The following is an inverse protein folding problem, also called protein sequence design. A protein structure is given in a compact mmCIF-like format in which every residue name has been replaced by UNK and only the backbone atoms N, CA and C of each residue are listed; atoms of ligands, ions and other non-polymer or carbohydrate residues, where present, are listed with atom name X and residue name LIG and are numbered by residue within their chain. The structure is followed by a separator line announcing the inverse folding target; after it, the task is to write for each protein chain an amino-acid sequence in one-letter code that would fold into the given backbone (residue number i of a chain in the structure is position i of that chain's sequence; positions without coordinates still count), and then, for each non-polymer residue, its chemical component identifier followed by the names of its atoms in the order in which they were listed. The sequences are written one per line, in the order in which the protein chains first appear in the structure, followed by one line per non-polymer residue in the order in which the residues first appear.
data_IF_565142729703
#
_entry.id   IF_565142729703
#
_cell.length_a   1.000
_cell.length_b   1.000
_cell.length_c   1.000
_cell.angle_alpha   90.00
_cell.angle_beta   90.00
_cell.angle_gamma   90.00
#
_symmetry.space_group_name_H-M   'P 1'
#
loop_
_entity.id
_entity.type
_entity.pdbx_description
1 polymer ?
#
# COMPACT_ATOMS: atom_id res chain seq x y z
N UNK A 1 -3.80 28.18 25.20
CA UNK A 1 -2.44 28.85 24.69
C UNK A 1 -2.07 27.47 24.28
N UNK A 2 -2.36 27.61 22.44
CA UNK A 2 -1.79 26.91 22.08
C UNK A 2 0.42 27.00 21.65
N UNK A 3 0.93 25.95 22.85
CA UNK A 3 2.53 25.91 22.46
C UNK A 3 3.23 25.60 21.08
N UNK A 4 3.40 26.41 20.73
CA UNK A 4 4.23 26.21 18.97
C UNK A 4 5.42 25.60 19.32
N UNK A 5 5.72 25.46 18.26
CA UNK A 5 7.18 24.31 18.80
C UNK A 5 7.27 22.75 18.34
N UNK A 6 6.79 21.62 17.37
CA UNK A 6 7.47 21.09 16.82
C UNK A 6 7.87 21.10 15.46
N UNK A 7 9.50 20.89 15.96
CA UNK A 7 10.31 20.92 14.60
C UNK A 7 10.53 19.62 13.88
N UNK A 8 9.56 19.85 12.66
CA UNK A 8 9.29 18.68 11.87
C UNK A 8 9.76 19.45 10.81
N UNK A 9 11.15 18.69 10.53
CA UNK A 9 11.57 18.95 9.21
C UNK A 9 11.00 18.47 7.83
N UNK A 10 9.96 18.83 7.90
CA UNK A 10 8.81 18.42 6.42
C UNK A 10 9.35 18.73 5.48
N UNK A 11 9.49 17.82 4.31
CA UNK A 11 10.49 18.39 3.12
C UNK A 11 9.78 19.12 2.16
N UNK A 12 8.11 19.20 2.61
CA UNK A 12 7.35 20.08 2.11
C UNK A 12 6.31 20.84 2.64
N UNK A 13 6.65 22.12 2.57
CA UNK A 13 5.38 22.98 3.66
C UNK A 13 4.44 22.72 3.51
N UNK A 14 3.65 23.16 4.71
CA UNK A 14 2.63 22.26 4.83
C UNK A 14 1.22 23.18 4.24
N UNK A 15 0.91 24.00 3.99
CA UNK A 15 0.57 25.00 3.02
C UNK A 15 0.57 24.43 1.58
N UNK A 16 1.44 24.49 1.00
CA UNK A 16 1.37 23.65 -0.28
C UNK A 16 1.21 22.23 -0.02
N UNK A 17 1.38 21.29 1.31
CA UNK A 17 0.91 19.88 1.34
C UNK A 17 -0.92 20.04 1.17
N UNK A 18 -1.60 21.09 2.24
CA UNK A 18 -2.62 21.45 1.90
C UNK A 18 -3.34 21.11 0.64
N UNK A 19 -2.77 22.52 0.25
CA UNK A 19 -3.17 22.60 -0.73
C UNK A 19 -3.29 22.24 -2.41
N UNK A 20 -2.19 20.90 -2.31
CA UNK A 20 -2.34 19.67 -2.99
C UNK A 20 -3.27 18.62 -2.49
N UNK A 21 -3.59 18.51 -1.51
CA UNK A 21 -4.66 17.48 -1.13
C UNK A 21 -5.66 18.10 -1.43
N UNK A 22 -6.21 19.30 -1.49
CA UNK A 22 -7.32 19.84 -1.85
C UNK A 22 -7.46 19.91 -3.08
N UNK A 23 -6.55 19.90 -4.27
CA UNK A 23 -6.22 20.08 -5.54
C UNK A 23 -6.71 18.69 -5.98
N UNK A 24 -6.19 17.55 -5.50
CA UNK A 24 -6.40 15.83 -5.74
C UNK A 24 -7.88 15.81 -5.30
N UNK A 25 -8.24 16.36 -4.42
CA UNK A 25 -9.58 16.25 -3.72
C UNK A 25 -10.76 16.73 -4.71
N UNK A 26 -10.71 17.62 -5.02
CA UNK A 26 -11.65 18.75 -6.34
C UNK A 26 -11.29 17.92 -7.51
N UNK A 27 -9.96 17.49 -8.02
CA UNK A 27 -10.00 16.78 -9.32
C UNK A 27 -11.04 15.41 -9.60
N UNK A 28 -10.96 14.64 -7.85
CA UNK A 28 -11.03 12.96 -8.26
C UNK A 28 -12.28 13.00 -7.45
N UNK A 29 -12.89 13.93 -7.00
CA UNK A 29 -14.20 13.54 -5.52
C UNK A 29 -13.52 13.00 -4.50
N UNK A 30 -12.42 12.11 -4.58
CA UNK A 30 -11.85 11.71 -3.13
C UNK A 30 -11.09 12.36 -2.07
N UNK A 31 -11.21 11.61 -0.88
CA UNK A 31 -10.58 12.35 0.17
C UNK A 31 -9.11 12.34 0.28
N UNK A 32 -7.82 12.91 0.25
CA UNK A 32 -6.62 12.52 0.79
C UNK A 32 -6.20 13.24 1.83
N UNK A 33 -4.89 12.60 2.34
CA UNK A 33 -4.65 13.20 3.82
C UNK A 33 -2.98 12.89 4.03
N UNK A 34 -2.22 13.48 4.85
CA UNK A 34 -1.30 13.46 4.71
C UNK A 34 -0.75 12.92 6.39
N UNK A 35 -0.15 11.96 6.55
CA UNK A 35 0.37 10.75 7.59
C UNK A 35 1.61 10.41 8.00
N UNK A 36 1.88 10.98 9.63
CA UNK A 36 3.39 10.29 9.65
C UNK A 36 4.03 8.62 9.84
N UNK A 37 4.78 8.37 9.77
CA UNK A 37 5.23 7.18 9.37
C UNK A 37 4.52 6.24 10.58
N UNK A 38 4.43 6.53 11.57
CA UNK A 38 3.21 5.82 12.26
C UNK A 38 1.56 6.13 12.37
N UNK A 39 1.16 6.72 10.77
CA UNK A 39 0.17 6.72 10.97
C UNK A 39 -0.89 7.73 11.43
N UNK A 40 -0.65 8.46 12.11
CA UNK A 40 -1.34 9.66 12.61
C UNK A 40 -1.51 11.13 11.83
N UNK A 41 -2.77 11.62 11.71
CA UNK A 41 -3.18 12.52 11.06
C UNK A 41 -2.37 13.51 11.00
N UNK A 42 -1.32 14.07 10.48
CA UNK A 42 -0.72 15.52 10.07
C UNK A 42 -1.23 16.74 9.61
N UNK A 43 -1.89 16.40 8.41
CA UNK A 43 -2.56 17.68 7.23
C UNK A 43 -3.56 17.04 6.44
N UNK A 44 -4.45 17.79 6.19
CA UNK A 44 -5.86 17.11 6.16
C UNK A 44 -6.54 18.40 5.20
N UNK A 45 -7.27 17.71 3.99
CA UNK A 45 -7.71 18.80 2.64
C UNK A 45 -8.64 20.17 3.09
N UNK A 46 -9.33 20.14 4.50
CA UNK A 46 -9.45 21.35 5.07
C UNK A 46 -11.47 20.78 4.99
N UNK A 47 -12.13 21.53 5.39
CA UNK A 47 -13.54 21.48 5.74
C UNK A 47 -14.54 21.09 4.51
N UNK A 48 -14.22 21.77 3.72
CA UNK A 48 -14.52 21.37 2.48
C UNK A 48 -14.85 19.94 1.97
N UNK A 49 -13.73 18.90 2.45
CA UNK A 49 -13.55 17.51 1.80
C UNK A 49 -13.28 17.01 3.45
N UNK A 50 -14.81 17.06 3.97
CA UNK A 50 -14.99 16.26 5.44
C UNK A 50 -14.30 14.74 5.43
N UNK A 51 -14.56 14.33 6.45
CA UNK A 51 -14.28 12.78 6.55
C UNK A 51 -15.71 11.96 6.77
N UNK A 52 -15.67 10.79 5.89
CA UNK A 52 -16.95 10.18 5.56
C UNK A 52 -17.36 10.15 7.22
N UNK A 53 -18.76 9.91 7.10
CA UNK A 53 -20.02 10.28 8.47
C UNK A 53 -19.18 8.80 9.16
N UNK A 54 -18.82 7.37 7.84
CA UNK A 54 -18.46 6.03 8.90
C UNK A 54 -17.24 5.82 9.65
N UNK A 55 -16.65 6.75 8.86
CA UNK A 55 -14.71 6.98 9.62
C UNK A 55 -15.04 8.01 11.13
N UNK A 56 -15.85 8.82 10.64
CA UNK A 56 -16.11 9.57 11.79
C UNK A 56 -16.91 8.63 13.17
N UNK A 57 -17.52 8.01 12.92
CA UNK A 57 -18.52 6.86 13.96
C UNK A 57 -16.81 6.08 13.99
N UNK A 58 -16.20 5.43 13.63
CA UNK A 58 -15.46 4.33 13.75
C UNK A 58 -14.56 5.12 14.79
N UNK A 59 -13.60 6.35 14.62
CA UNK A 59 -12.49 7.18 14.89
C UNK A 59 -13.66 8.30 16.13
N UNK A 60 -14.60 7.53 16.87
CA UNK A 60 -14.98 8.63 17.30
C UNK A 60 -14.87 7.82 19.21
N UNK A 61 -14.07 6.57 18.90
CA UNK A 61 -13.47 5.97 20.29
C UNK A 61 -12.40 5.93 19.69
N UNK A 62 -11.30 6.16 21.11
CA UNK A 62 -9.65 6.04 21.12
C UNK A 62 -9.23 4.63 20.35
N UNK A 63 -10.42 3.28 20.57
CA UNK A 63 -9.49 1.97 19.45
C UNK A 63 -9.67 2.17 18.60
N UNK A 64 -10.96 2.98 17.76
CA UNK A 64 -11.00 3.01 16.68
C UNK A 64 -10.16 3.90 15.72
N UNK A 65 -9.84 5.21 16.24
CA UNK A 65 -8.53 5.92 16.25
C UNK A 65 -6.87 5.34 16.08
N UNK A 66 -7.23 4.45 17.23
CA UNK A 66 -5.81 3.16 17.07
C UNK A 66 -5.67 2.87 16.22
N UNK A 67 -6.75 1.88 15.95
CA UNK A 67 -6.56 1.34 14.78
C UNK A 67 -6.80 1.47 13.42
N UNK A 68 -6.94 2.89 13.17
CA UNK A 68 -7.10 3.58 12.07
C UNK A 68 -5.68 4.17 11.64
N UNK A 69 -4.81 4.67 12.58
CA UNK A 69 -3.79 5.15 12.43
C UNK A 69 -2.48 3.38 12.46
N UNK A 70 -2.71 2.67 13.26
CA UNK A 70 -2.31 1.28 12.66
C UNK A 70 -2.51 1.13 10.83
N UNK A 71 -3.32 1.10 10.65
CA UNK A 71 -3.97 0.61 9.16
C UNK A 71 -3.25 0.90 8.14
N UNK A 72 -3.08 2.68 8.43
CA UNK A 72 -2.21 3.53 7.85
C UNK A 72 -0.94 3.74 7.52
N UNK A 73 -0.33 3.45 8.85
CA UNK A 73 1.08 2.79 8.78
C UNK A 73 1.93 1.68 8.31
N UNK A 74 0.55 0.76 8.69
CA UNK A 74 0.80 -0.19 7.76
C UNK A 74 1.08 -0.21 6.39
N UNK A 75 -0.49 0.21 5.68
CA UNK A 75 0.06 0.71 4.24
C UNK A 75 0.80 1.86 4.15
N UNK A 76 1.27 2.67 4.83
CA UNK A 76 2.72 3.43 4.52
C UNK A 76 3.90 2.72 4.40
N UNK A 77 4.53 1.84 5.50
CA UNK A 77 5.13 0.75 5.21
C UNK A 77 4.99 -0.57 4.17
N UNK A 78 3.92 -0.94 4.18
CA UNK A 78 4.45 -1.64 2.41
C UNK A 78 4.48 -0.50 1.72
N UNK A 79 4.06 0.33 1.67
CA UNK A 79 4.07 1.26 0.02
C UNK A 79 5.24 1.83 -0.11
N UNK A 80 6.08 1.85 1.14
CA UNK A 80 7.87 2.35 0.76
C UNK A 80 8.46 0.71 0.62
N UNK A 81 8.50 -0.18 1.27
CA UNK A 81 8.91 -1.25 1.14
C UNK A 81 9.27 -1.49 -0.48
N UNK A 82 7.61 -1.05 -1.40
CA UNK A 82 7.35 -1.95 -2.90
C UNK A 82 8.12 -1.07 -3.70
N UNK A 83 8.45 0.49 -3.07
CA UNK A 83 8.36 1.70 -4.24
C UNK A 83 7.25 1.89 -4.81
N UNK A 84 6.20 1.59 -4.43
CA UNK A 84 5.00 2.01 -5.36
C UNK A 84 3.85 1.99 -4.44
N UNK A 85 2.83 2.43 -4.87
CA UNK A 85 1.30 2.92 -4.24
C UNK A 85 0.74 1.47 -3.84
N UNK A 86 0.05 1.47 -2.25
CA UNK A 86 0.19 0.42 -2.01
C UNK A 86 -1.33 0.02 -1.63
N UNK A 87 -2.22 -0.32 -2.66
CA UNK A 87 -3.64 -0.37 -2.32
C UNK A 87 -4.06 -1.32 -1.37
N UNK A 88 -5.16 -0.86 -0.20
CA UNK A 88 -5.30 -1.81 1.18
C UNK A 88 -6.73 -2.12 1.52
N UNK A 89 -7.23 -2.84 2.16
CA UNK A 89 -8.35 -2.69 2.98
C UNK A 89 -8.22 -2.38 4.17
N UNK A 90 -8.90 -1.43 4.99
CA UNK A 90 -8.73 -0.85 6.17
C UNK A 90 -9.10 -1.79 7.10
N UNK A 91 -9.33 -1.22 8.31
CA UNK A 91 -9.27 -2.41 9.89
C UNK A 91 -10.65 -2.37 9.77
N UNK A 92 -11.41 -1.60 9.13
CA UNK A 92 -12.98 -1.15 9.81
C UNK A 92 -13.52 -1.51 8.30
N UNK A 93 -12.77 -2.14 7.22
CA UNK A 93 -13.44 -3.05 5.95
C UNK A 93 -13.11 -2.20 4.70
N UNK A 94 -12.77 -0.71 4.90
CA UNK A 94 -13.10 0.48 3.75
C UNK A 94 -11.66 -0.28 3.16
N UNK A 95 -11.84 0.56 1.08
CA UNK A 95 -10.77 0.56 0.31
C UNK A 95 -9.73 1.54 0.29
N UNK A 96 -8.05 1.41 0.43
CA UNK A 96 -7.49 3.21 0.24
C UNK A 96 -6.42 2.63 -0.31
N UNK A 97 -5.35 3.43 -0.66
CA UNK A 97 -4.11 3.44 -0.78
C UNK A 97 -3.10 4.07 -0.51
N UNK A 98 -2.47 3.47 -0.08
CA UNK A 98 -0.68 4.64 0.59
C UNK A 98 0.09 4.71 -0.62
N UNK A 99 0.32 6.11 -0.85
CA UNK A 99 1.40 6.45 -1.73
C UNK A 99 2.86 7.16 -0.24
N UNK A 100 4.09 6.47 -0.33
CA UNK A 100 4.71 6.18 0.19
C UNK A 100 5.98 7.67 -0.14
N UNK A 101 6.17 9.03 1.29
CA UNK A 101 6.87 9.66 1.15
C UNK A 101 8.46 9.23 1.82
N UNK A 102 9.41 9.48 0.36
CA UNK A 102 10.50 9.01 0.77
C UNK A 102 11.62 10.62 0.90
N UNK A 103 12.58 9.99 1.72
CA UNK A 103 13.73 11.07 2.33
C UNK A 103 15.00 10.15 2.50
N UNK A 104 16.10 10.65 1.11
CA UNK A 104 17.28 9.55 1.14
C UNK A 104 16.81 8.53 1.54
N UNK A 105 15.91 7.96 1.18
CA UNK A 105 15.64 6.14 0.67
C UNK A 105 14.91 5.55 2.31
N UNK A 106 14.71 6.69 3.01
CA UNK A 106 13.80 6.34 4.23
C UNK A 106 12.38 6.82 3.88
N UNK A 107 11.66 6.03 4.77
CA UNK A 107 10.42 6.16 4.96
C UNK A 107 10.06 7.06 5.65
N UNK A 108 9.49 8.47 5.58
CA UNK A 108 9.14 9.70 6.55
C UNK A 108 7.73 10.14 6.89
N UNK A 109 7.09 9.40 5.92
CA UNK A 109 5.39 10.25 5.45
C UNK A 109 4.23 9.19 5.16
N UNK A 110 3.47 9.59 4.53
CA UNK A 110 2.53 8.72 3.83
C UNK A 110 1.34 9.65 3.32
N UNK A 111 1.37 9.66 2.53
CA UNK A 111 -0.27 10.50 1.44
C UNK A 111 -1.19 9.14 1.21
N UNK A 112 -2.51 9.65 2.18
CA UNK A 112 -3.27 8.46 2.29
C UNK A 112 -4.72 8.79 1.75
N UNK A 113 -5.41 7.96 0.46
CA UNK A 113 -6.33 8.24 0.31
C UNK A 113 -7.36 7.06 0.61
N UNK A 114 -8.53 7.02 0.80
CA UNK A 114 -9.40 5.89 1.18
C UNK A 114 -10.90 6.22 1.59
N UNK A 115 -11.32 5.84 2.45
CA UNK A 115 -12.92 5.94 2.61
C UNK A 115 -14.02 5.95 1.59
N UNK A 116 -13.69 4.59 0.74
CA UNK A 116 -14.36 4.26 -0.78
C UNK A 116 -14.67 2.56 -0.11
N UNK A 117 -15.60 2.30 -1.28
CA UNK A 117 -16.02 0.95 -1.69
C UNK A 117 -15.66 0.71 -2.99
N UNK A 118 -15.46 -0.34 -3.47
CA UNK A 118 -14.78 -1.02 -5.03
C UNK A 118 -16.01 -1.70 -5.38
N UNK A 119 -17.18 -2.45 -4.91
CA UNK A 119 -17.81 -2.93 -4.89
C UNK A 119 -19.04 -2.73 -4.22
N UNK A 120 -20.76 -2.27 -4.54
CA UNK A 120 -21.80 -2.34 -3.68
C UNK A 120 -21.66 -3.28 -2.36
N UNK A 121 -22.22 -2.48 -1.48
CA UNK A 121 -22.42 -3.77 -0.09
C UNK A 121 -23.38 -4.36 -0.49
N UNK A 122 -23.37 -5.35 -0.45
CA UNK A 122 -24.30 -7.00 0.14
C UNK A 122 -24.39 -7.40 0.99
N UNK A 123 -25.22 -7.91 1.26
CA UNK A 123 -25.80 -8.55 2.68
C UNK A 123 -24.41 -9.08 3.80
N UNK A 124 -23.74 -9.65 3.24
CA UNK A 124 -22.82 -10.16 4.01
C UNK A 124 -21.51 -9.04 4.43
N UNK A 125 -21.67 -7.95 3.73
CA UNK A 125 -20.84 -6.77 4.06
C UNK A 125 -21.21 -6.34 5.24
N UNK A 126 -22.36 -6.41 5.34
CA UNK A 126 -22.93 -5.49 6.69
C UNK A 126 -22.77 -6.32 7.99
N UNK A 127 -22.42 -7.90 8.35
CA UNK A 127 -22.00 -8.65 9.03
C UNK A 127 -20.66 -8.19 9.64
N UNK A 128 -19.76 -8.37 7.76
CA UNK A 128 -18.10 -8.14 8.23
C UNK A 128 -18.51 -6.80 8.98
N UNK A 129 -18.80 -5.89 8.43
CA UNK A 129 -18.77 -4.62 8.84
C UNK A 129 -19.02 -4.77 10.29
N UNK A 130 -19.75 -5.18 10.97
CA UNK A 130 -20.40 -5.17 12.21
C UNK A 130 -19.21 -5.87 13.09
N UNK A 131 -18.85 -7.21 12.78
CA UNK A 131 -18.03 -8.12 13.25
C UNK A 131 -16.64 -7.45 13.26
N UNK A 132 -16.00 -6.63 12.76
CA UNK A 132 -14.56 -5.72 12.73
C UNK A 132 -15.38 -4.52 13.53
N UNK A 133 -16.23 -3.79 13.74
CA UNK A 133 -16.45 -2.80 14.62
C UNK A 133 -17.55 -2.95 15.64
N UNK A 134 -17.81 -3.75 16.13
CA UNK A 134 -18.74 -4.06 17.60
C UNK A 134 -18.09 -3.82 18.74
N UNK A 135 -16.81 -3.91 18.66
CA UNK A 135 -16.04 -3.84 19.96
C UNK A 135 -15.50 -2.17 20.17
N UNK A 136 -15.83 -1.43 19.24
CA UNK A 136 -15.91 0.12 18.99
C UNK A 136 -16.71 1.06 19.72
N UNK A 137 -18.01 0.65 20.38
CA UNK A 137 -19.38 0.88 20.81
C UNK A 137 -19.99 1.99 19.75
N UNK A 138 -19.88 1.51 18.91
CA UNK A 138 -21.34 2.16 17.61
C UNK A 138 -22.25 1.38 17.39
N UNK A 139 -23.30 1.53 17.47
CA UNK A 139 -24.20 1.11 17.06
C UNK A 139 -24.33 1.16 15.86
N UNK A 140 -24.90 -0.56 15.70
CA UNK A 140 -24.75 -1.36 14.19
C UNK A 140 -25.99 -0.58 12.98
N UNK A 141 -27.18 -0.09 13.41
CA UNK A 141 -27.43 0.67 12.45
C UNK A 141 -27.15 1.87 12.00
N UNK A 142 -26.23 2.51 12.66
CA UNK A 142 -26.25 3.90 12.55
C UNK A 142 -24.98 4.14 11.43
N UNK A 143 -23.76 2.97 12.34
CA UNK A 143 -22.89 2.63 10.72
C UNK A 143 -23.02 2.03 9.47
N UNK A 144 -24.36 1.19 9.47
CA UNK A 144 -24.43 1.16 8.02
C UNK A 144 -25.54 1.82 7.32
N UNK A 145 -25.90 3.05 8.33
CA UNK A 145 -26.47 4.27 7.24
C UNK A 145 -25.08 4.61 6.92
N UNK A 146 -24.30 4.66 7.83
CA UNK A 146 -22.96 5.81 6.92
C UNK A 146 -22.01 5.38 6.32
N UNK A 147 -22.36 3.52 6.25
CA UNK A 147 -21.71 2.90 5.42
C UNK A 147 -22.40 2.93 3.62
N UNK A 148 -23.44 3.02 3.73
CA UNK A 148 -24.14 3.02 2.45
C UNK A 148 -24.39 4.59 1.73
N UNK A 149 -23.82 5.66 2.67
CA UNK A 149 -23.27 6.59 1.95
C UNK A 149 -22.14 7.04 1.32
N UNK A 150 -21.05 6.01 1.65
CA UNK A 150 -19.52 5.48 1.18
C UNK A 150 -19.73 5.26 -0.29
N UNK A 151 -18.43 6.46 -1.24
CA UNK A 151 -18.14 6.80 -2.39
C UNK A 151 -18.14 4.84 -3.19
N UNK A 152 -18.57 4.32 -3.67
CA UNK A 152 -18.19 3.22 -4.54
C UNK A 152 -17.30 3.63 -5.88
N UNK A 153 -16.68 3.03 -6.14
CA UNK A 153 -15.39 3.47 -7.13
C UNK A 153 -14.83 2.27 -7.58
N UNK A 154 -14.48 2.20 -9.36
CA UNK A 154 -14.29 1.04 -10.22
C UNK A 154 -12.69 0.62 -9.64
N UNK A 155 -12.16 -0.11 -9.99
CA UNK A 155 -10.79 -0.93 -9.57
C UNK A 155 -9.71 0.06 -10.62
N UNK A 156 -10.32 0.76 -12.07
CA UNK A 156 -9.41 1.65 -12.69
C UNK A 156 -9.45 3.16 -11.75
N UNK A 157 -10.55 3.49 -11.52
CA UNK A 157 -10.50 4.46 -10.92
C UNK A 157 -9.39 4.81 -9.77
N UNK A 158 -9.63 3.26 -8.77
CA UNK A 158 -8.61 3.23 -7.82
C UNK A 158 -7.36 3.36 -8.45
N UNK A 159 -6.75 2.66 -9.45
CA UNK A 159 -5.50 2.67 -9.78
C UNK A 159 -4.77 3.77 -10.06
N UNK A 160 -5.63 4.99 -11.12
CA UNK A 160 -5.44 5.58 -11.78
C UNK A 160 -5.31 6.48 -10.21
N UNK A 161 -6.23 6.94 -9.47
CA UNK A 161 -6.14 7.28 -8.08
C UNK A 161 -4.89 7.80 -7.42
N UNK A 162 -4.63 6.41 -7.37
CA UNK A 162 -2.99 6.31 -6.84
C UNK A 162 -1.96 6.24 -7.48
N UNK A 163 -1.96 6.21 -9.00
CA UNK A 163 -0.96 6.16 -9.60
C UNK A 163 -0.52 7.98 -9.36
N UNK A 164 -1.70 8.65 -9.66
CA UNK A 164 -1.79 10.69 -9.61
C UNK A 164 -1.07 10.96 -8.29
N UNK A 165 -1.73 9.82 -6.95
CA UNK A 165 -1.29 10.76 -5.91
C UNK A 165 0.21 10.42 -5.33
N UNK A 166 0.57 8.80 -5.82
CA UNK A 166 2.28 8.60 -5.72
C UNK A 166 3.16 9.20 -6.51
N UNK A 167 2.83 10.08 -7.92
CA UNK A 167 3.83 10.86 -8.76
C UNK A 167 3.42 11.98 -8.35
N UNK A 168 2.80 12.44 -7.25
CA UNK A 168 2.20 14.39 -6.56
C UNK A 168 3.13 13.79 -5.51
N UNK A 169 3.26 13.08 -4.43
CA UNK A 169 4.43 12.76 -3.39
C UNK A 169 5.38 12.86 -4.30
N UNK A 170 6.19 11.91 -4.83
CA UNK A 170 7.29 12.04 -5.25
C UNK A 170 8.25 13.52 -5.81
N UNK A 171 7.04 14.47 -6.29
CA UNK A 171 7.52 15.21 -7.16
C UNK A 171 7.77 16.56 -5.67
N UNK A 172 7.30 16.34 -4.76
CA UNK A 172 7.42 17.23 -3.91
C UNK A 172 8.08 16.93 -2.74
N UNK A 173 9.26 16.14 -3.19
CA UNK A 173 9.82 15.06 -2.17
C UNK A 173 11.40 15.49 -2.48
N UNK A 174 11.43 16.11 -4.29
CA UNK A 174 12.60 16.33 -4.84
C UNK A 174 13.07 15.25 -5.49
N UNK A 175 13.18 15.40 -6.69
CA UNK A 175 13.77 14.62 -7.92
C UNK A 175 13.48 12.94 -7.74
N UNK A 176 12.45 12.79 -8.57
CA UNK A 176 11.84 11.39 -8.72
C UNK A 176 13.06 10.59 -9.88
N UNK A 177 14.02 10.50 -9.18
CA UNK A 177 15.03 9.75 -10.07
C UNK A 177 15.34 8.11 -8.78
N UNK A 178 15.54 8.48 -7.81
CA UNK A 178 15.64 7.78 -6.53
C UNK A 178 14.33 6.54 -6.96
N UNK A 179 13.14 7.30 -6.86
CA UNK A 179 11.69 6.36 -7.13
C UNK A 179 12.01 5.65 -8.37
N UNK A 180 12.30 6.48 -9.14
CA UNK A 180 12.24 6.01 -10.94
C UNK A 180 13.02 4.92 -10.75
N UNK A 181 14.08 4.97 -10.51
CA UNK A 181 15.37 4.33 -10.73
C UNK A 181 15.38 2.61 -9.74
N UNK A 182 14.29 2.96 -8.58
CA UNK A 182 13.88 2.09 -8.11
C UNK A 182 12.82 1.08 -9.19
N UNK A 183 11.74 1.49 -9.13
CA UNK A 183 10.74 1.42 -9.92
C UNK A 183 11.97 0.82 -11.52
N UNK A 184 11.95 1.47 -12.34
CA UNK A 184 13.16 0.56 -12.52
C UNK A 184 13.62 -0.97 -12.54
N UNK A 185 14.52 -0.53 -11.68
CA UNK A 185 14.77 -2.13 -11.19
C UNK A 185 13.90 -3.17 -10.76
N UNK A 186 12.86 -3.08 -10.73
CA UNK A 186 11.36 -3.46 -9.93
C UNK A 186 11.12 -3.73 -11.10
N UNK A 187 10.83 -3.09 -12.22
CA UNK A 187 10.36 -3.72 -14.27
C UNK A 187 10.77 -4.19 -15.05
N UNK A 188 12.47 -4.33 -14.63
CA UNK A 188 13.47 -4.59 -15.06
C UNK A 188 13.63 -6.15 -14.51
N UNK A 189 13.65 -6.20 -13.25
CA UNK A 189 13.23 -7.68 -12.54
C UNK A 189 12.13 -8.06 -13.14
N UNK A 190 11.05 -7.72 -13.07
CA UNK A 190 9.68 -8.17 -13.35
C UNK A 190 10.13 -8.72 -14.83
N UNK A 191 10.46 -7.87 -15.72
CA UNK A 191 10.50 -8.13 -17.28
C UNK A 191 11.19 -9.43 -17.75
N UNK A 192 12.52 -9.50 -16.75
CA UNK A 192 13.48 -10.61 -16.88
C UNK A 192 12.82 -12.17 -16.04
N UNK A 193 11.95 -11.88 -15.10
CA UNK A 193 11.32 -13.15 -14.83
C UNK A 193 10.12 -13.80 -15.65
N UNK A 194 9.89 -12.61 -15.98
CA UNK A 194 8.98 -12.68 -17.01
C UNK A 194 9.36 -13.53 -18.48
N UNK A 195 10.30 -12.73 -18.97
CA UNK A 195 10.92 -13.80 -20.02
C UNK A 195 11.48 -15.11 -19.71
N UNK A 196 11.98 -15.31 -18.39
CA UNK A 196 12.93 -16.38 -17.43
C UNK A 196 11.54 -17.89 -17.74
N UNK A 197 10.10 -17.30 -17.48
CA UNK A 197 9.13 -17.71 -17.31
C UNK A 197 8.52 -18.46 -19.04
N UNK A 198 8.59 -17.64 -19.76
CA UNK A 198 7.80 -17.88 -21.36
C UNK A 198 9.23 -18.84 -21.95
N UNK A 199 10.63 -18.67 -21.52
CA UNK A 199 12.06 -19.72 -21.93
C UNK A 199 11.43 -21.35 -21.29
N UNK A 200 10.55 -21.31 -20.22
CA UNK A 200 10.28 -22.47 -19.16
C UNK A 200 8.91 -23.03 -19.46
N UNK A 201 8.34 -22.39 -20.15
CA UNK A 201 6.97 -23.15 -20.14
C UNK A 201 6.92 -24.63 -20.37
N UNK A 202 7.61 -24.61 -21.27
CA UNK A 202 7.42 -25.98 -22.32
C UNK A 202 8.69 -27.00 -21.59
N UNK A 203 9.69 -26.95 -21.14
CA UNK A 203 10.87 -27.54 -20.61
C UNK A 203 11.18 -27.68 -19.38
N UNK A 204 9.44 -27.86 -19.07
CA UNK A 204 9.90 -27.73 -17.26
C UNK A 204 9.81 -29.68 -16.79
N UNK A 205 11.02 -29.85 -16.29
CA UNK A 205 11.40 -31.32 -15.02
C UNK A 205 11.17 -30.58 -13.88
N UNK A 206 10.37 -31.38 -13.08
CA UNK A 206 10.20 -30.95 -11.38
C UNK A 206 11.40 -31.19 -11.18
N UNK A 207 12.61 -30.16 -11.44
CA UNK A 207 13.78 -30.67 -9.90
C UNK A 207 14.19 -29.30 -9.48
N UNK A 208 13.69 -28.97 -8.30
CA UNK A 208 13.91 -28.36 -7.69
C UNK A 208 15.20 -28.03 -6.72
N UNK A 209 15.96 -27.41 -7.46
CA UNK A 209 17.45 -28.06 -6.89
C UNK A 209 17.99 -27.24 -5.56
N UNK A 210 18.16 -27.92 -5.15
CA UNK A 210 18.97 -27.46 -3.55
C UNK A 210 20.38 -26.83 -3.76
N UNK A 211 20.95 -27.10 -4.88
CA UNK A 211 22.05 -26.50 -5.70
C UNK A 211 21.88 -25.07 -5.81
N UNK A 212 21.07 -24.58 -6.16
CA UNK A 212 20.90 -22.78 -6.89
C UNK A 212 20.75 -22.59 -5.43
N UNK A 213 20.16 -22.71 -4.62
CA UNK A 213 20.26 -21.85 -3.11
C UNK A 213 21.61 -22.07 -2.29
N UNK A 214 22.04 -23.06 -2.61
CA UNK A 214 23.39 -23.25 -1.97
C UNK A 214 25.13 -22.45 -2.60
N UNK A 215 24.45 -22.17 -3.94
CA UNK A 215 25.10 -21.61 -5.09
C UNK A 215 25.12 -20.38 -4.84
N UNK A 216 23.91 -19.64 -5.02
CA UNK A 216 23.01 -18.06 -4.27
C UNK A 216 24.15 -17.91 -2.61
N UNK A 217 23.83 -18.87 -1.85
CA UNK A 217 24.44 -18.30 -0.70
C UNK A 217 26.20 -18.30 -0.78
N UNK A 218 26.57 -18.85 -1.34
CA UNK A 218 28.05 -18.81 -1.97
C UNK A 218 28.43 -17.33 -2.64
N UNK A 219 27.99 -17.41 -3.60
CA UNK A 219 27.59 -16.32 -4.46
C UNK A 219 27.85 -14.18 -3.63
N UNK A 220 26.74 -14.89 -2.92
CA UNK A 220 26.93 -13.30 -1.79
C UNK A 220 27.79 -13.75 -0.62
N UNK A 221 28.22 -14.79 0.06
CA UNK A 221 29.55 -14.78 0.30
C UNK A 221 30.48 -14.13 0.19
N UNK A 222 30.80 -14.36 -1.58
CA UNK A 222 31.75 -13.66 -2.12
C UNK A 222 31.80 -12.58 -2.71
N UNK A 223 30.62 -11.88 -2.40
CA UNK A 223 30.01 -10.67 -2.94
C UNK A 223 30.08 -9.90 -4.11
N UNK A 224 29.56 -11.55 -5.24
CA UNK A 224 29.37 -11.08 -6.45
C UNK A 224 27.67 -11.21 -6.42
N UNK A 225 27.55 -9.79 -6.38
CA UNK A 225 26.22 -9.20 -6.17
C UNK A 225 25.52 -9.48 -8.19
N UNK A 226 26.01 -9.62 -9.33
CA UNK A 226 25.25 -9.88 -10.28
C UNK A 226 25.08 -11.40 -10.47
N UNK A 227 25.65 -12.35 -9.94
CA UNK A 227 25.97 -13.82 -10.04
C UNK A 227 24.75 -14.20 -9.09
N UNK A 228 24.51 -13.48 -8.16
CA UNK A 228 23.86 -14.07 -6.89
C UNK A 228 22.48 -13.55 -7.71
N UNK A 229 22.04 -12.05 -8.17
CA UNK A 229 21.25 -11.53 -8.71
C UNK A 229 20.18 -12.68 -9.94
N UNK A 230 21.48 -13.39 -10.71
CA UNK A 230 20.75 -14.11 -11.91
C UNK A 230 20.73 -15.26 -11.37
N UNK A 231 20.72 -15.93 -10.10
CA UNK A 231 20.51 -17.04 -9.46
C UNK A 231 19.35 -16.96 -9.05
N UNK A 232 18.96 -15.79 -7.97
CA UNK A 232 17.90 -15.54 -7.71
C UNK A 232 16.73 -15.33 -8.21
N UNK A 233 16.63 -14.73 -9.13
CA UNK A 233 15.86 -14.61 -10.60
C UNK A 233 16.07 -16.30 -11.01
N UNK A 234 16.73 -17.17 -11.38
CA UNK A 234 16.33 -18.28 -12.03
C UNK A 234 15.33 -18.82 -10.87
N UNK A 235 15.25 -18.60 -9.54
CA UNK A 235 14.86 -19.25 -7.95
C UNK A 235 13.19 -19.23 -8.41
N UNK A 236 13.20 -18.11 -8.34
CA UNK A 236 11.78 -17.15 -8.78
C UNK A 236 11.40 -17.76 -9.68
N UNK A 237 11.93 -17.92 -10.50
CA UNK A 237 10.93 -18.56 -11.80
C UNK A 237 10.65 -19.69 -11.88
N UNK A 238 11.14 -20.44 -11.33
CA UNK A 238 10.99 -21.83 -11.13
C UNK A 238 10.02 -21.99 -9.82
N UNK A 239 10.04 -21.43 -8.69
CA UNK A 239 8.42 -21.41 -7.68
C UNK A 239 7.48 -21.02 -8.44
N UNK A 240 7.75 -19.61 -9.26
CA UNK A 240 6.26 -19.20 -9.97
C UNK A 240 5.75 -20.33 -10.76
N UNK A 241 6.44 -21.07 -11.40
CA UNK A 241 6.11 -22.30 -12.82
C UNK A 241 5.64 -23.24 -11.60
N UNK A 242 6.24 -23.74 -10.76
CA UNK A 242 5.57 -25.08 -9.62
C UNK A 242 4.41 -23.91 -8.85
N UNK A 243 4.09 -22.70 -8.90
CA UNK A 243 2.96 -22.29 -8.50
C UNK A 243 1.55 -22.53 -9.05
N UNK A 244 2.08 -22.11 -10.62
CA UNK A 244 1.07 -22.27 -11.93
C UNK A 244 0.59 -23.51 -11.98
N UNK A 245 1.70 -24.59 -12.23
CA UNK A 245 1.47 -25.87 -12.48
C UNK A 245 0.76 -27.07 -11.15
N UNK A 246 1.20 -26.92 -9.94
CA UNK A 246 0.88 -27.75 -9.21
C UNK A 246 0.99 -26.41 -7.47
N UNK A 247 -0.64 -25.74 -7.43
CA UNK A 247 -0.47 -24.88 -6.03
C UNK A 247 -0.49 -25.70 -4.92
N UNK A 248 -0.89 -26.87 -4.93
CA UNK A 248 -1.13 -27.65 -3.48
C UNK A 248 0.27 -27.92 -3.22
N UNK A 249 1.14 -27.98 -3.77
CA UNK A 249 2.63 -28.26 -3.74
C UNK A 249 3.47 -26.99 -2.78
N UNK A 250 3.08 -25.76 -3.15
CA UNK A 250 3.40 -24.37 -2.64
C UNK A 250 3.38 -24.54 -1.38
N UNK A 251 1.64 -24.24 -1.12
CA UNK A 251 0.79 -24.73 -0.17
C UNK A 251 1.70 -25.02 1.20
N UNK A 252 2.67 -26.32 1.27
CA UNK A 252 2.97 -27.47 2.09
C UNK A 252 4.54 -26.59 2.09
N UNK A 253 5.00 -25.62 1.63
CA UNK A 253 6.56 -25.24 1.92
C UNK A 253 6.29 -23.98 2.16
N UNK A 254 5.40 -23.03 2.11
CA UNK A 254 5.17 -21.78 2.56
C UNK A 254 5.07 -22.04 4.27
N UNK A 255 4.35 -23.52 4.38
CA UNK A 255 4.12 -23.60 6.01
C UNK A 255 4.89 -23.96 7.14
N UNK A 256 6.21 -24.52 6.59
CA UNK A 256 7.52 -24.55 7.23
C UNK A 256 8.63 -23.60 7.44
#
# INVERSE_FOLDING_TARGET
MLGTDSNFGTVVDIKTLEQILKSFSHATGLRAVFCGSDGSLEVTPGSEFPEALFCQLVRNCPRGRSRCAKSYATAGREAAKWGEPYIFRCHAGLVGWAAPVLQEEEHVSTIICSQVLMWEPEDFFWDEIWEVTKDLGVESPELALAAKQLTVISPQRVKAAADLLFLTANYLTRKGSIILEQRRAIQDQQARLQELLEERKEKYLPIYSFKKERELLEKIRVGKKEQAERILDDILADELILFVKQPDLVKTRLQE
#
